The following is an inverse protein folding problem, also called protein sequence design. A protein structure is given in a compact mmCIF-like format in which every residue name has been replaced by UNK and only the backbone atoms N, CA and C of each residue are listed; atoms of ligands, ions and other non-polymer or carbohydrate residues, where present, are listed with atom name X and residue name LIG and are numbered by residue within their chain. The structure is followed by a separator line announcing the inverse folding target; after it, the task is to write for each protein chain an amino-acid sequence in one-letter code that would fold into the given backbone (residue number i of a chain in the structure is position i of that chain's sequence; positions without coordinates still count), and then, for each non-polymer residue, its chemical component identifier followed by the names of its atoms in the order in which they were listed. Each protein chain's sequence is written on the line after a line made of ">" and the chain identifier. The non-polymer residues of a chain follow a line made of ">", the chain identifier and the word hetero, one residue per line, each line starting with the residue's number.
data_IF_512163437629
#
_entry.id   IF_512163437629
#
_cell.length_a   1.000
_cell.length_b   1.000
_cell.length_c   1.000
_cell.angle_alpha   90.00
_cell.angle_beta   90.00
_cell.angle_gamma   90.00
#
_symmetry.space_group_name_H-M   'P 1'
#
loop_
_entity.id
_entity.type
_entity.pdbx_description
1 polymer ?
#
# COMPACT_ATOMS: atom_id res chain seq x y z
N UNK A 1 16.00 22.93 -9.01
CA UNK A 1 16.23 23.44 -7.61
C UNK A 1 15.39 21.50 -6.89
N UNK A 2 16.32 20.34 -6.86
CA UNK A 2 16.51 19.29 -6.76
C UNK A 2 16.02 18.97 -5.01
N UNK A 3 14.92 19.75 -4.33
CA UNK A 3 15.07 20.00 -3.05
C UNK A 3 14.66 18.78 -2.11
N UNK A 4 15.18 18.19 -1.51
CA UNK A 4 15.14 17.40 0.14
C UNK A 4 14.08 16.36 -0.41
N UNK A 5 13.20 16.15 -1.05
CA UNK A 5 11.94 14.86 -0.99
C UNK A 5 12.53 13.91 -0.72
N UNK A 6 14.02 13.23 -1.44
CA UNK A 6 14.17 12.20 -0.91
C UNK A 6 14.40 11.88 0.54
N UNK A 7 15.18 13.02 1.13
CA UNK A 7 15.42 13.43 3.11
C UNK A 7 14.27 13.56 3.73
N UNK A 8 13.06 14.15 2.84
CA UNK A 8 11.74 14.15 3.43
C UNK A 8 11.12 12.75 3.44
N UNK A 9 11.17 11.86 2.60
CA UNK A 9 10.99 11.25 2.48
C UNK A 9 11.69 9.86 3.71
N UNK A 10 12.70 9.97 3.68
CA UNK A 10 13.38 9.26 4.60
C UNK A 10 13.38 9.24 5.79
N UNK A 11 13.61 10.63 6.50
CA UNK A 11 12.91 11.11 7.73
C UNK A 11 11.64 11.21 8.22
N UNK A 12 10.15 11.69 6.97
CA UNK A 12 8.92 11.26 7.50
C UNK A 12 8.27 10.54 6.66
N UNK A 13 8.25 9.04 6.94
CA UNK A 13 7.74 8.13 5.57
C UNK A 13 6.19 8.14 5.47
N UNK A 14 5.18 8.20 6.93
CA UNK A 14 4.08 8.54 6.72
C UNK A 14 3.65 9.74 6.29
N UNK A 15 4.31 10.76 6.67
CA UNK A 15 4.15 11.95 5.88
C UNK A 15 4.18 12.15 4.75
N UNK A 16 4.94 11.90 3.95
CA UNK A 16 5.20 11.77 2.71
C UNK A 16 3.98 11.05 2.42
N UNK A 17 3.30 9.78 2.70
CA UNK A 17 2.42 8.97 2.03
C UNK A 17 1.28 9.81 2.01
N UNK A 18 0.51 9.93 3.63
CA UNK A 18 0.16 11.27 3.68
C UNK A 18 -0.18 12.33 2.12
N UNK A 19 1.05 12.79 2.63
CA UNK A 19 0.68 14.73 1.68
C UNK A 19 0.84 14.29 -0.06
N UNK A 20 1.11 12.80 -0.25
CA UNK A 20 1.50 12.62 -1.87
C UNK A 20 -0.10 11.15 -2.13
N UNK A 21 -0.76 11.12 -1.32
CA UNK A 21 -1.72 9.85 -0.80
C UNK A 21 -1.99 9.09 -2.03
N UNK A 22 -0.50 8.27 -1.08
CA UNK A 22 0.14 6.82 -2.06
C UNK A 22 -0.62 5.79 -1.28
N UNK A 23 -1.57 4.89 -1.94
CA UNK A 23 -1.36 3.53 -1.49
C UNK A 23 -1.02 3.26 -0.56
N UNK A 24 -1.75 2.75 0.26
CA UNK A 24 -0.86 1.51 1.18
C UNK A 24 -1.13 0.37 1.20
N UNK A 25 -0.71 -0.78 2.11
CA UNK A 25 -0.78 -2.31 1.50
C UNK A 25 -2.44 -2.42 1.20
N UNK A 26 -3.25 -1.72 2.86
CA UNK A 26 -4.09 -2.15 3.08
C UNK A 26 -5.24 -1.78 1.44
N UNK A 27 -4.75 -0.41 0.83
CA UNK A 27 -5.42 -0.23 -0.01
C UNK A 27 -5.40 -1.33 -1.12
N UNK A 28 -3.95 -1.96 -1.40
CA UNK A 28 -4.43 -2.84 -2.44
C UNK A 28 -4.76 -4.49 -2.29
N UNK A 29 -5.03 -4.10 -0.80
CA UNK A 29 -5.87 -5.85 -0.64
C UNK A 29 -7.31 -5.59 -0.59
N UNK A 30 -7.54 -4.05 -0.21
CA UNK A 30 -9.08 -3.77 -0.75
C UNK A 30 -9.15 -4.11 -2.57
N UNK A 31 -8.47 -4.52 -3.05
CA UNK A 31 -8.59 -4.86 -4.79
C UNK A 31 -8.49 -6.23 -4.75
N UNK A 32 -8.06 -6.90 -3.76
CA UNK A 32 -7.79 -8.10 -4.11
C UNK A 32 -9.09 -9.11 -3.97
N UNK A 33 -9.26 -10.30 -4.78
CA UNK A 33 -10.47 -11.15 -5.33
C UNK A 33 -10.18 -12.06 -4.67
N UNK A 34 -8.75 -12.83 -4.44
CA UNK A 34 -8.43 -13.75 -3.46
C UNK A 34 -6.99 -13.66 -2.60
N UNK A 35 -6.79 -14.38 -2.21
CA UNK A 35 -5.62 -14.59 -0.96
C UNK A 35 -4.52 -15.03 -1.47
N UNK A 36 -4.21 -15.45 -2.85
CA UNK A 36 -3.27 -15.67 -3.76
C UNK A 36 -2.91 -14.15 -4.21
N UNK A 37 -3.85 -13.46 -4.78
CA UNK A 37 -3.61 -11.75 -5.23
C UNK A 37 -2.87 -11.18 -3.96
N UNK A 38 -3.78 -11.41 -2.69
CA UNK A 38 -3.22 -10.31 -0.91
C UNK A 38 -2.25 -10.88 -0.57
N UNK A 39 -1.58 -12.21 -0.95
CA UNK A 39 -0.40 -12.86 -0.51
C UNK A 39 0.86 -12.31 -1.10
N UNK A 40 0.62 -12.29 -2.97
CA UNK A 40 1.43 -11.74 -3.66
C UNK A 40 1.56 -10.12 -3.45
N UNK A 41 0.96 -9.03 -2.86
CA UNK A 41 1.11 -8.29 -2.41
C UNK A 41 1.56 -8.09 -1.24
N UNK A 42 1.45 -8.33 -0.34
CA UNK A 42 2.58 -8.69 0.84
C UNK A 42 3.75 -8.94 0.72
N UNK A 43 4.33 -9.92 -0.12
CA UNK A 43 5.44 -10.17 -0.60
C UNK A 43 6.19 -9.38 -1.38
N UNK A 44 5.68 -8.52 -2.14
CA UNK A 44 6.01 -7.42 -3.17
C UNK A 44 6.65 -6.32 -2.15
N UNK A 45 5.38 -6.02 -1.01
CA UNK A 45 5.57 -4.70 -0.36
C UNK A 45 6.99 -5.17 0.80
N UNK A 46 6.72 -6.46 1.27
CA UNK A 46 8.21 -6.79 2.39
C UNK A 46 9.52 -6.98 1.57
N UNK A 47 9.17 -7.04 0.02
CA UNK A 47 10.70 -7.25 -0.49
C UNK A 47 11.30 -5.46 -1.09
N UNK A 48 10.33 -4.64 -1.21
CA UNK A 48 10.28 -3.41 -1.12
C UNK A 48 11.03 -2.83 0.29
N UNK A 49 10.75 -3.45 1.20
CA UNK A 49 10.74 -2.68 2.81
C UNK A 49 10.26 -1.87 3.15
N UNK A 50 8.77 -1.54 2.43
CA UNK A 50 7.05 -0.75 2.61
C UNK A 50 6.72 -1.20 3.70
N UNK A 51 7.10 -2.39 4.20
CA UNK A 51 6.31 -3.14 5.46
C UNK A 51 7.66 -4.13 6.31
N UNK A 52 7.30 -3.96 7.16
CA UNK A 52 8.03 -5.24 8.29
C UNK A 52 7.89 -6.53 7.84
N UNK A 53 9.44 -7.25 8.32
CA UNK A 53 8.82 -8.75 8.36
C UNK A 53 7.69 -9.21 9.02
N UNK A 54 8.02 -8.45 10.49
CA UNK A 54 6.90 -8.89 11.44
C UNK A 54 5.87 -8.80 10.90
N UNK A 55 5.50 -7.42 10.37
CA UNK A 55 4.00 -7.04 9.81
C UNK A 55 3.42 -7.96 8.62
N UNK A 56 4.45 -8.41 7.36
CA UNK A 56 4.07 -9.45 7.02
C UNK A 56 3.82 -10.66 6.87
N UNK A 57 4.74 -11.28 8.57
CA UNK A 57 4.44 -12.42 9.47
C UNK A 57 2.62 -12.34 9.31
N UNK A 58 2.61 -11.63 10.19
CA UNK A 58 1.07 -11.12 11.04
C UNK A 58 0.05 -10.68 9.88
N UNK A 59 0.57 -10.14 8.43
CA UNK A 59 -0.24 -10.33 7.68
C UNK A 59 -1.05 -11.66 6.66
N UNK A 60 0.23 -11.88 6.70
CA UNK A 60 -0.08 -13.34 6.03
C UNK A 60 -0.36 -14.86 7.10
N UNK A 61 -0.54 -14.63 8.01
CA UNK A 61 -1.39 -15.52 9.49
C UNK A 61 -2.88 -15.08 9.34
N UNK A 62 -3.17 -13.61 9.63
CA UNK A 62 -4.11 -13.23 9.10
C UNK A 62 -4.73 -12.20 8.41
N UNK A 63 -4.94 -12.85 7.31
CA UNK A 63 -5.42 -12.13 5.62
C UNK A 63 -6.62 -11.17 6.27
N UNK A 64 -6.60 -9.79 5.80
CA UNK A 64 -8.22 -8.83 6.12
C UNK A 64 -8.80 -9.18 4.82
N UNK A 65 -9.38 -10.56 5.30
CA UNK A 65 -10.53 -11.15 3.57
C UNK A 65 -11.69 -10.24 3.59
N UNK A 66 -12.23 -10.30 5.09
CA UNK A 66 -13.29 -8.99 4.60
C UNK A 66 -13.23 -7.10 3.72
N UNK A 67 -12.07 -7.15 3.31
CA UNK A 67 -11.69 -5.71 2.38
C UNK A 67 -11.48 -6.65 1.14
N UNK A 68 -11.26 -7.62 0.76
CA UNK A 68 -11.36 -8.30 -0.54
C UNK A 68 -12.71 -7.37 -1.26
N UNK A 69 -12.12 -7.00 -2.54
CA UNK A 69 -13.40 -6.78 -3.75
C UNK A 69 -14.10 -5.35 -2.66
N UNK A 70 -13.60 -4.94 -1.99
CA UNK A 70 -14.08 -3.26 -1.45
C UNK A 70 -14.04 -2.38 -2.60
N UNK A 71 -13.22 -2.30 -3.29
CA UNK A 71 -12.57 -1.43 -3.96
C UNK A 71 -12.41 -2.19 -5.79
N UNK A 72 -12.64 -1.35 -6.69
CA UNK A 72 -12.30 -2.13 -8.01
C UNK A 72 -11.25 -1.65 -8.77
N UNK A 73 -10.38 -2.36 -9.56
CA UNK A 73 -9.42 -1.74 -10.36
C UNK A 73 -9.78 -0.73 -10.85
N UNK A 74 -8.71 0.41 -10.55
CA UNK A 74 -8.86 1.29 -11.51
C UNK A 74 -9.53 3.01 -10.79
N UNK A 75 -10.28 2.31 -9.43
CA UNK A 75 -10.63 3.53 -8.17
C UNK A 75 -9.25 4.32 -8.11
N UNK A 76 -8.43 3.86 -7.68
CA UNK A 76 -7.36 4.87 -7.89
C UNK A 76 -7.32 6.38 -8.52
N UNK A 77 -7.23 5.95 -10.08
CA UNK A 77 -7.31 6.61 -10.87
C UNK A 77 -8.66 7.88 -10.97
N UNK A 78 -9.66 7.21 -10.61
CA UNK A 78 -10.83 7.54 -10.23
C UNK A 78 -11.21 8.57 -9.75
N UNK A 79 -10.59 8.40 -8.42
CA UNK A 79 -10.98 9.04 -7.06
C UNK A 79 -9.53 10.34 -6.98
N UNK A 80 -8.61 10.42 -7.88
CA UNK A 80 -8.16 10.96 -7.93
C UNK A 80 -7.33 11.63 -8.97
N UNK A 81 -7.22 12.76 -9.46
CA UNK A 81 -7.45 13.48 -10.76
C UNK A 81 -8.36 14.02 -10.93
N UNK A 82 -9.88 14.70 -11.17
CA UNK A 82 -10.10 15.91 -11.93
C UNK A 82 -9.47 16.87 -11.38
N UNK A 83 -9.01 17.93 -11.90
CA UNK A 83 -7.95 19.03 -11.46
C UNK A 83 -8.55 19.86 -9.83
#
# INVERSE_FOLDING_TARGET
>A
MEWDVERFKRMFPNLYREIFKLPTIYDHIEVCRDEGEALEIIEYFERRGEISKEQAESLRKNLPRHLFGRRKRGDFERRGLVD
#
